data_IF_777780331547
#
_entry.id   IF_777780331547
#
_cell.length_a   1.000
_cell.length_b   1.000
_cell.length_c   1.000
_cell.angle_alpha   90.00
_cell.angle_beta   90.00
_cell.angle_gamma   90.00
#
_symmetry.space_group_name_H-M   'P 1'
#
loop_
_entity.id
_entity.type
_entity.pdbx_description
1 polymer ?
#
# COMPACT_ATOMS: atom_id res chain seq x y z
N UNK A 1 35.49 9.47 19.33
CA UNK A 1 34.36 9.38 18.57
C UNK A 1 33.62 7.45 18.77
N UNK A 2 34.86 6.69 19.31
CA UNK A 2 34.73 5.47 19.79
C UNK A 2 33.70 5.50 20.79
N UNK A 3 33.21 6.27 21.50
CA UNK A 3 32.11 6.16 22.62
C UNK A 3 30.56 6.26 22.14
N UNK A 4 30.39 6.71 20.72
CA UNK A 4 28.92 6.69 20.16
C UNK A 4 29.07 5.54 19.16
N UNK A 5 29.78 4.58 18.61
CA UNK A 5 30.03 3.46 17.76
C UNK A 5 29.40 2.44 19.62
N UNK A 6 30.51 2.22 20.03
CA UNK A 6 30.01 1.17 21.51
C UNK A 6 28.72 1.82 21.99
N UNK A 7 28.05 2.58 21.65
CA UNK A 7 26.83 3.34 22.19
C UNK A 7 26.05 2.78 21.38
N UNK A 8 25.92 2.96 20.21
CA UNK A 8 24.97 2.12 18.75
C UNK A 8 25.04 0.72 18.89
N UNK A 9 26.13 0.16 19.13
CA UNK A 9 26.61 -1.37 19.13
C UNK A 9 25.72 -1.84 20.45
N UNK A 10 25.04 -0.40 21.47
CA UNK A 10 24.95 -1.76 22.92
C UNK A 10 23.55 -1.09 22.76
N UNK A 11 23.47 -0.30 21.70
CA UNK A 11 21.78 -0.32 21.44
C UNK A 11 20.99 -1.07 20.97
N UNK A 12 21.80 -1.70 19.82
CA UNK A 12 21.34 -3.21 18.65
C UNK A 12 21.45 -4.65 19.50
N UNK A 13 22.05 -4.85 20.59
CA UNK A 13 21.73 -5.36 21.29
C UNK A 13 20.37 -5.08 22.61
N UNK A 14 20.75 -4.21 23.13
CA UNK A 14 20.05 -4.12 24.16
C UNK A 14 18.05 -3.82 23.47
N UNK A 15 17.85 -3.21 22.58
CA UNK A 15 16.85 -3.50 21.28
C UNK A 15 15.88 -4.99 21.37
N UNK A 16 16.37 -5.37 20.97
CA UNK A 16 16.00 -6.92 20.56
C UNK A 16 15.88 -7.74 21.74
N UNK A 17 16.55 -7.40 23.07
CA UNK A 17 16.60 -7.56 24.53
C UNK A 17 15.06 -7.13 25.15
N UNK A 18 14.83 -5.99 24.83
CA UNK A 18 13.65 -4.85 25.41
C UNK A 18 12.43 -5.57 24.76
N UNK A 19 12.90 -5.93 23.37
CA UNK A 19 11.38 -6.01 22.83
C UNK A 19 11.09 -7.94 23.20
N UNK A 20 12.17 -8.66 23.33
CA UNK A 20 11.98 -10.50 24.22
C UNK A 20 11.16 -9.52 25.44
N UNK A 21 11.54 -9.34 26.10
CA UNK A 21 10.77 -9.31 27.44
C UNK A 21 9.76 -8.43 27.13
N UNK A 22 9.28 -7.23 26.65
CA UNK A 22 8.51 -6.71 26.49
C UNK A 22 6.94 -7.74 25.19
N UNK A 23 7.35 -8.32 24.63
CA UNK A 23 6.56 -9.63 24.05
C UNK A 23 6.44 -10.89 25.27
N UNK A 24 7.16 -11.03 26.36
CA UNK A 24 7.23 -11.43 26.87
C UNK A 24 5.92 -11.11 28.06
N UNK A 25 5.79 -10.27 28.50
CA UNK A 25 5.64 -9.78 30.20
C UNK A 25 4.49 -9.16 29.41
N UNK A 26 3.94 -8.70 28.36
CA UNK A 26 2.51 -8.61 27.91
C UNK A 26 2.02 -9.75 27.30
N UNK A 27 2.10 -10.78 27.23
CA UNK A 27 1.22 -11.82 27.23
C UNK A 27 0.93 -12.12 25.82
N UNK A 28 1.34 -11.16 24.88
CA UNK A 28 0.54 -11.44 23.45
C UNK A 28 -1.04 -10.58 23.29
N UNK A 29 -1.24 -9.56 24.72
CA UNK A 29 -3.12 -9.40 24.60
C UNK A 29 -2.32 -8.06 23.69
N UNK A 30 -1.93 -7.01 23.62
CA UNK A 30 -1.28 -5.74 23.21
C UNK A 30 -1.17 -6.43 21.52
N UNK A 31 -0.46 -7.44 21.13
CA UNK A 31 -0.27 -7.94 19.84
C UNK A 31 -1.03 -8.17 19.18
N UNK A 32 -1.99 -8.91 19.54
CA UNK A 32 -3.36 -9.97 19.55
C UNK A 32 -4.41 -8.29 19.09
N UNK A 33 -4.10 -7.20 19.92
CA UNK A 33 -5.61 -6.30 19.72
C UNK A 33 -4.65 -5.27 18.21
N UNK A 34 -3.26 -5.32 18.51
CA UNK A 34 -2.55 -4.51 17.55
C UNK A 34 -3.01 -5.88 16.20
N UNK A 35 -2.71 -6.78 16.25
CA UNK A 35 -3.22 -8.15 15.01
C UNK A 35 -4.93 -7.79 14.78
N UNK A 36 -5.70 -7.58 15.23
CA UNK A 36 -6.78 -7.81 14.94
C UNK A 36 -7.19 -6.30 14.41
N UNK A 37 -6.44 -4.83 14.62
CA UNK A 37 -6.61 -3.74 14.24
C UNK A 37 -6.01 -3.65 12.72
N UNK A 38 -4.94 -4.52 12.49
CA UNK A 38 -4.46 -4.29 11.06
C UNK A 38 -5.34 -5.12 10.23
N UNK A 39 -6.10 -6.20 10.51
CA UNK A 39 -6.81 -6.71 10.14
C UNK A 39 -8.06 -6.28 9.51
N UNK A 40 -8.66 -5.36 10.43
CA UNK A 40 -9.55 -4.69 10.13
C UNK A 40 -9.15 -3.24 8.69
N UNK A 41 -7.85 -2.87 9.38
CA UNK A 41 -7.66 -1.59 8.57
C UNK A 41 -7.00 -3.17 7.11
N UNK A 42 -6.54 -3.83 7.15
CA UNK A 42 -6.30 -4.80 5.73
C UNK A 42 -7.53 -4.64 5.26
N UNK A 43 -8.85 -5.29 5.51
CA UNK A 43 -10.31 -5.45 5.41
C UNK A 43 -10.72 -3.98 4.48
N UNK A 44 -10.74 -2.98 5.02
CA UNK A 44 -10.53 -1.54 4.68
C UNK A 44 -10.14 -1.40 3.62
N UNK A 45 -8.54 -1.69 3.55
CA UNK A 45 -8.22 -1.19 2.11
C UNK A 45 -8.24 -2.46 1.43
N UNK A 46 -8.42 -2.98 1.39
CA UNK A 46 -8.72 -4.24 0.13
C UNK A 46 -9.63 -3.80 -0.18
N UNK A 47 -10.87 -3.20 0.25
CA UNK A 47 -12.14 -3.21 -0.63
C UNK A 47 -11.88 -1.51 -1.07
N UNK A 48 -11.23 -0.47 -0.60
CA UNK A 48 -11.10 0.15 -1.65
C UNK A 48 -10.34 0.21 -2.63
N UNK A 49 -9.06 -0.44 -2.23
CA UNK A 49 -8.25 -0.99 -3.61
C UNK A 49 -9.28 -1.71 -4.97
N UNK A 50 -10.09 -2.98 -4.48
CA UNK A 50 -10.90 -2.79 -5.59
C UNK A 50 -11.86 -2.10 -6.06
N UNK A 51 -12.55 -1.17 -5.37
CA UNK A 51 -12.83 0.19 -5.93
C UNK A 51 -12.32 0.83 -7.00
N UNK A 52 -10.86 1.54 -6.33
CA UNK A 52 -9.76 2.24 -7.47
C UNK A 52 -9.45 1.53 -8.77
N UNK A 53 -9.57 -0.14 -8.33
CA UNK A 53 -9.29 -0.29 -9.63
C UNK A 53 -10.56 -0.72 -10.64
N UNK A 54 -11.65 -0.79 -10.16
CA UNK A 54 -13.08 -0.74 -11.06
C UNK A 54 -12.93 0.54 -11.86
N UNK A 55 -12.86 1.72 -10.50
CA UNK A 55 -13.20 2.69 -11.52
C UNK A 55 -11.99 3.20 -11.97
N UNK A 56 -10.65 2.48 -12.13
CA UNK A 56 -9.71 2.71 -13.03
C UNK A 56 -10.08 2.45 -14.47
N UNK A 57 -10.53 1.28 -14.19
CA UNK A 57 -10.91 -0.02 -15.55
C UNK A 57 -11.85 0.67 -15.94
N UNK A 58 -12.61 1.66 -15.30
CA UNK A 58 -13.83 2.22 -15.92
C UNK A 58 -13.42 3.57 -17.12
N UNK A 59 -12.53 3.78 -16.39
CA UNK A 59 -11.93 5.22 -17.16
C UNK A 59 -11.14 5.01 -18.28
N UNK A 60 -10.28 4.10 -18.29
CA UNK A 60 -8.95 3.24 -19.08
C UNK A 60 -9.92 2.92 -20.48
N UNK A 61 -11.30 2.58 -20.12
CA UNK A 61 -12.76 1.94 -21.22
C UNK A 61 -13.17 2.73 -21.80
N UNK A 62 -13.64 3.83 -21.04
CA UNK A 62 -13.99 5.29 -21.70
C UNK A 62 -13.14 5.92 -22.32
N UNK A 63 -12.32 6.57 -21.68
CA UNK A 63 -11.03 6.71 -22.65
C UNK A 63 -10.79 6.23 -23.93
N UNK A 64 -10.53 4.82 -23.81
CA UNK A 64 -10.23 4.40 -25.28
C UNK A 64 -11.31 3.87 -26.56
N UNK A 65 -12.51 4.37 -25.59
CA UNK A 65 -13.92 4.19 -26.88
C UNK A 65 -13.33 5.76 -27.35
N UNK A 66 -13.14 6.80 -26.77
CA UNK A 66 -13.35 8.42 -27.05
C UNK A 66 -11.99 8.53 -27.66
N UNK A 67 -10.78 7.72 -27.69
CA UNK A 67 -9.85 7.50 -28.58
C UNK A 67 -10.25 7.00 -29.88
N UNK A 68 -10.88 5.95 -29.93
CA UNK A 68 -11.31 4.89 -30.96
C UNK A 68 -12.46 6.03 -32.00
N UNK A 69 -12.77 6.99 -30.92
CA UNK A 69 -14.25 7.77 -31.69
C UNK A 69 -13.09 8.63 -32.55
N UNK A 70 -12.05 9.51 -32.16
CA UNK A 70 -11.55 10.60 -32.47
C UNK A 70 -11.01 10.17 -33.56
N UNK A 71 -10.76 8.67 -33.79
CA UNK A 71 -9.46 8.11 -34.74
C UNK A 71 -10.71 7.78 -36.08
N UNK A 72 -11.29 7.53 -35.54
CA UNK A 72 -12.61 7.11 -36.98
C UNK A 72 -12.95 8.59 -37.03
N UNK A 73 -13.29 9.24 -36.51
CA UNK A 73 -13.41 10.83 -37.08
C UNK A 73 -12.33 11.57 -37.95
N UNK A 74 -11.03 11.01 -38.14
CA UNK A 74 -10.25 12.22 -38.78
C UNK A 74 -9.74 10.93 -39.31
N UNK A 75 -9.57 9.83 -39.42
CA UNK A 75 -10.27 8.74 -40.90
C UNK A 75 -10.99 9.05 -41.67
N UNK A 76 -12.47 9.57 -40.98
CA UNK A 76 -13.41 10.10 -42.32
C UNK A 76 -13.03 11.40 -42.99
N UNK A 77 -12.50 12.33 -42.03
CA UNK A 77 -11.52 13.56 -42.67
C UNK A 77 -10.71 13.54 -43.52
N UNK A 78 -9.69 12.65 -43.81
CA UNK A 78 -8.79 12.21 -44.26
C UNK A 78 -9.49 11.66 -45.67
N UNK A 79 -10.22 10.23 -45.73
CA UNK A 79 -10.83 9.96 -46.90
C UNK A 79 -12.02 10.97 -47.72
N UNK A 80 -12.22 12.01 -47.37
CA UNK A 80 -12.89 13.55 -48.14
C UNK A 80 -12.14 14.03 -48.35
N UNK A 81 -10.99 14.23 -48.81
CA UNK A 81 -9.84 15.21 -48.59
C UNK A 81 -8.80 14.23 -50.01
#
# INVERSE_FOLDING_TARGET
>A
MCKLIRRVICLIIIVPIVFIIFTLLNGGEKFRWFGEKLENVGKVTEEKSKEIVEKADKVKEEGRKRAEEAIKKLKDKLEWK
#
